data_IF_026253811291
#
_entry.id   IF_026253811291
#
_cell.length_a   1.000
_cell.length_b   1.000
_cell.length_c   1.000
_cell.angle_alpha   90.00
_cell.angle_beta   90.00
_cell.angle_gamma   90.00
#
_symmetry.space_group_name_H-M   'P 1'
#
loop_
_entity.id
_entity.type
_entity.pdbx_description
1 polymer ?
#
# COMPACT_ATOMS: atom_id res chain seq x y z
N UNK A 1 22.94 11.58 4.24
CA UNK A 1 21.19 11.46 4.17
C UNK A 1 20.89 10.21 3.43
N UNK A 2 20.32 9.42 4.31
CA UNK A 2 19.55 7.95 3.66
C UNK A 2 18.38 7.63 3.71
N UNK A 3 17.90 7.79 2.44
CA UNK A 3 16.54 7.64 2.13
C UNK A 3 16.25 5.86 1.80
N UNK A 4 15.04 5.55 2.78
CA UNK A 4 14.71 3.91 2.49
C UNK A 4 13.84 4.14 1.72
N UNK A 5 13.38 3.66 0.46
CA UNK A 5 12.24 3.04 -0.38
C UNK A 5 11.70 2.09 0.39
N UNK A 6 10.77 1.99 0.63
CA UNK A 6 9.78 0.85 0.99
C UNK A 6 8.37 0.99 -0.26
N UNK A 7 8.07 -0.33 -0.41
CA UNK A 7 6.93 -0.77 -1.66
C UNK A 7 6.71 -2.00 -0.94
N UNK A 8 5.33 -1.81 -0.59
CA UNK A 8 4.78 -3.16 0.39
C UNK A 8 3.52 -3.31 0.07
N UNK A 9 2.93 -4.68 0.27
CA UNK A 9 1.95 -4.52 0.18
C UNK A 9 1.47 -6.27 1.67
N UNK A 10 0.24 -6.63 2.05
CA UNK A 10 0.13 -7.52 2.88
C UNK A 10 -1.40 -8.38 1.31
N UNK A 11 -1.57 -9.84 2.41
CA UNK A 11 -2.58 -10.11 1.80
C UNK A 11 -3.49 -9.99 2.91
N UNK A 12 -4.80 -10.37 2.51
CA UNK A 12 -5.93 -9.58 3.44
C UNK A 12 -6.39 -11.14 3.53
N UNK A 13 -6.52 -11.38 5.34
CA UNK A 13 -6.65 -12.81 5.58
C UNK A 13 -8.49 -13.25 5.60
N UNK A 14 -8.84 -12.38 4.96
CA UNK A 14 -10.77 -12.75 4.79
C UNK A 14 -10.90 -12.69 3.89
N UNK A 15 -10.28 -12.10 2.65
CA UNK A 15 -10.58 -12.48 1.40
C UNK A 15 -9.35 -13.34 0.31
N UNK A 16 -8.13 -12.65 0.70
CA UNK A 16 -7.05 -13.60 -0.09
C UNK A 16 -6.73 -12.17 -1.02
N UNK A 17 -7.01 -10.71 -0.90
CA UNK A 17 -6.92 -10.23 -1.80
C UNK A 17 -5.55 -9.35 -1.19
N UNK A 18 -5.07 -8.92 -2.54
CA UNK A 18 -3.92 -7.85 -2.20
C UNK A 18 -3.72 -6.64 -1.55
N UNK A 19 -3.31 -6.41 -0.50
CA UNK A 19 -3.60 -5.03 0.09
C UNK A 19 -2.18 -4.32 0.04
N UNK A 20 -2.53 -2.92 -0.14
CA UNK A 20 -1.41 -1.89 -0.84
C UNK A 20 -0.84 -1.40 0.77
N UNK A 21 0.93 -1.18 1.14
CA UNK A 21 0.86 -0.47 2.28
C UNK A 21 1.78 0.31 1.91
N UNK A 22 0.77 1.84 2.04
CA UNK A 22 1.15 2.38 0.75
C UNK A 22 2.12 3.58 1.93
N UNK A 23 2.02 3.55 3.43
CA UNK A 23 2.78 4.03 4.59
C UNK A 23 2.98 3.31 5.40
N UNK A 24 4.39 4.04 6.59
CA UNK A 24 3.90 3.60 7.85
C UNK A 24 3.02 3.34 8.42
N UNK A 25 2.39 2.20 8.52
CA UNK A 25 1.04 2.38 9.63
C UNK A 25 0.79 0.96 10.39
N UNK A 26 0.20 0.34 10.89
CA UNK A 26 -0.05 -0.18 12.30
C UNK A 26 -1.32 -1.22 11.33
N UNK A 27 -1.77 -0.71 10.96
CA UNK A 27 -3.01 -1.51 9.62
C UNK A 27 -3.29 -0.69 8.32
N UNK A 28 -3.77 -1.52 7.90
CA UNK A 28 -4.95 -1.22 6.25
C UNK A 28 -5.68 -1.80 5.85
N UNK A 29 -6.74 -0.91 5.14
CA UNK A 29 -7.97 -1.79 5.48
C UNK A 29 -8.18 -2.06 3.67
N UNK A 30 -8.67 -3.04 3.62
CA UNK A 30 -8.75 -4.02 2.69
C UNK A 30 -9.91 -3.38 1.37
N UNK A 31 -9.43 -2.77 0.38
CA UNK A 31 -10.10 -2.15 -0.64
C UNK A 31 -10.87 -3.87 -1.69
N UNK A 32 -10.96 -4.33 -1.27
CA UNK A 32 -11.88 -5.53 -1.62
C UNK A 32 -12.82 -5.43 -0.98
N UNK A 33 -12.61 -5.99 0.59
CA UNK A 33 -13.96 -6.61 1.26
C UNK A 33 -13.68 -5.17 2.10
N UNK A 34 -13.74 -4.39 2.47
CA UNK A 34 -13.48 -2.93 3.38
C UNK A 34 -12.87 -3.99 4.52
N UNK A 35 -12.60 -5.11 5.07
CA UNK A 35 -11.67 -5.36 6.14
C UNK A 35 -10.33 -4.65 6.98
N UNK A 36 -10.45 -4.16 8.01
CA UNK A 36 -9.21 -4.13 8.58
C UNK A 36 -8.23 -4.90 8.72
N UNK A 37 -7.03 -4.95 8.13
CA UNK A 37 -5.86 -5.68 8.58
C UNK A 37 -5.16 -4.90 9.49
N UNK A 38 -4.92 -5.80 10.27
CA UNK A 38 -3.43 -5.59 11.57
C UNK A 38 -2.06 -5.43 10.79
N UNK A 39 -1.22 -4.73 10.97
CA UNK A 39 0.29 -4.66 11.03
C UNK A 39 0.66 -5.07 12.01
N UNK A 40 1.59 -5.95 12.69
CA UNK A 40 1.95 -6.36 14.06
C UNK A 40 2.74 -5.42 14.33
N UNK A 41 3.01 -4.43 15.22
CA UNK A 41 4.54 -3.22 15.34
C UNK A 41 5.60 -4.22 15.67
N UNK A 42 5.57 -4.70 16.97
CA UNK A 42 7.04 -6.01 16.55
C UNK A 42 7.16 -6.81 15.58
N UNK A 43 6.38 -7.34 14.48
CA UNK A 43 6.49 -7.91 13.25
C UNK A 43 7.52 -6.98 12.48
N UNK A 44 6.79 -5.61 11.94
CA UNK A 44 7.34 -4.62 11.35
C UNK A 44 8.60 -4.05 12.21
N UNK A 45 8.57 -4.16 13.52
CA UNK A 45 10.14 -4.02 13.52
C UNK A 45 11.22 -4.98 13.67
N UNK A 46 10.94 -5.89 13.90
CA UNK A 46 12.02 -6.92 13.44
C UNK A 46 12.45 -7.26 11.83
N UNK A 47 11.20 -7.01 11.33
CA UNK A 47 11.14 -7.53 10.04
C UNK A 47 11.16 -6.86 8.69
N UNK A 48 10.74 -5.68 9.17
CA UNK A 48 10.46 -4.63 7.87
C UNK A 48 11.43 -3.82 7.72
N UNK A 49 11.67 -2.80 9.60
CA UNK A 49 12.58 -1.60 9.48
C UNK A 49 13.68 -2.11 10.43
N UNK A 50 13.57 -3.21 11.04
CA UNK A 50 15.00 -3.51 12.25
C UNK A 50 16.25 -4.45 10.58
N UNK A 51 16.10 -5.31 10.12
CA UNK A 51 16.61 -5.26 8.83
C UNK A 51 17.94 -4.25 8.17
N UNK A 52 16.30 -3.08 8.04
CA UNK A 52 17.22 -1.84 7.47
C UNK A 52 17.66 -1.03 8.49
N UNK A 53 17.58 -0.54 9.83
CA UNK A 53 18.00 -0.20 11.02
C UNK A 53 19.20 -0.74 11.79
N UNK A 54 19.24 -1.76 12.16
CA UNK A 54 20.65 -2.53 11.98
C UNK A 54 22.14 -2.99 11.86
N UNK A 55 21.86 -2.25 9.91
CA UNK A 55 22.90 -2.32 9.20
C UNK A 55 23.05 -4.37 9.13
N UNK A 56 21.96 -5.30 9.16
CA UNK A 56 22.22 -6.40 8.89
C UNK A 56 22.17 -6.97 7.41
N UNK A 57 21.63 -6.10 6.49
CA UNK A 57 21.61 -5.92 5.17
C UNK A 57 22.47 -4.95 4.64
N UNK A 58 23.46 -4.68 4.48
CA UNK A 58 23.82 -3.68 3.37
C UNK A 58 23.55 -3.88 2.07
N UNK A 59 22.71 -2.46 1.86
CA UNK A 59 22.20 -2.09 0.14
C UNK A 59 23.16 -1.01 -0.64
N UNK A 60 23.53 -1.01 -1.36
CA UNK A 60 23.97 -0.36 -2.36
C UNK A 60 22.95 -0.15 -2.88
N UNK A 61 23.52 1.96 -2.88
CA UNK A 61 22.64 2.42 -3.61
C UNK A 61 21.74 2.41 -4.85
N UNK A 62 20.63 2.22 -4.87
CA UNK A 62 19.97 1.63 -6.33
C UNK A 62 19.51 0.23 -6.15
N UNK A 63 19.95 -0.69 -5.40
CA UNK A 63 20.19 -1.87 -5.19
C UNK A 63 18.32 -2.19 -4.23
N UNK A 64 17.70 -3.28 -4.96
CA UNK A 64 16.20 -3.10 -4.18
C UNK A 64 16.72 -5.07 -3.84
N UNK A 65 16.28 -4.82 -2.86
CA UNK A 65 15.67 -6.51 -2.07
C UNK A 65 14.28 -6.69 -2.07
N UNK A 66 14.41 -8.17 -2.28
CA UNK A 66 12.80 -8.53 -2.05
C UNK A 66 12.54 -8.69 -0.46
N UNK A 67 11.42 -8.42 0.04
CA UNK A 67 11.17 -8.76 1.82
C UNK A 67 9.90 -9.74 1.16
N UNK A 68 10.12 -11.05 1.54
CA UNK A 68 9.03 -11.71 1.92
C UNK A 68 9.19 -12.29 3.20
N UNK A 69 8.19 -12.28 4.03
CA UNK A 69 7.93 -12.44 5.49
C UNK A 69 6.86 -13.05 5.68
N UNK A 70 6.67 -14.02 6.64
CA UNK A 70 5.32 -14.77 6.96
C UNK A 70 5.42 -15.34 8.40
N UNK A 71 4.47 -14.95 8.78
CA UNK A 71 4.20 -14.75 10.29
C UNK A 71 3.12 -13.77 10.81
N UNK A 72 2.99 -14.56 11.99
CA UNK A 72 2.13 -13.64 13.05
C UNK A 72 0.09 -13.06 12.37
N UNK A 73 0.07 -13.98 11.42
CA UNK A 73 -1.03 -14.22 10.51
C UNK A 73 -1.33 -13.75 9.54
N UNK A 74 -0.12 -12.71 9.03
CA UNK A 74 -0.11 -12.08 8.13
C UNK A 74 0.95 -12.28 6.84
N UNK A 75 0.88 -12.57 5.45
CA UNK A 75 2.07 -12.08 4.72
C UNK A 75 2.32 -11.24 4.43
N UNK A 76 3.18 -10.59 4.21
CA UNK A 76 4.28 -9.05 3.97
C UNK A 76 4.97 -9.36 3.00
N UNK A 77 4.90 -9.27 1.65
CA UNK A 77 5.34 -8.97 0.51
C UNK A 77 5.81 -7.85 0.37
N UNK A 78 7.17 -7.26 -0.40
CA UNK A 78 7.50 -5.77 -0.47
C UNK A 78 8.92 -5.55 -1.12
N UNK A 79 9.10 -4.30 -1.31
CA UNK A 79 10.89 -3.98 -1.76
C UNK A 79 11.27 -3.49 -1.05
N UNK A 80 12.39 -3.12 -0.11
CA UNK A 80 13.35 -2.17 0.04
C UNK A 80 14.69 -1.71 -0.53
N UNK A 81 14.96 -0.32 -0.78
CA UNK A 81 15.76 -0.15 -1.96
C UNK A 81 16.76 1.43 -0.82
N UNK A 82 17.76 1.19 -0.99
CA UNK A 82 18.38 2.85 -1.00
C UNK A 82 18.29 3.56 -2.27
N UNK A 83 17.19 4.32 -2.43
CA UNK A 83 17.46 5.89 -3.30
C UNK A 83 17.00 6.69 -2.94
N UNK A 84 17.02 7.73 -3.23
CA UNK A 84 16.32 8.96 -3.16
C UNK A 84 14.62 9.12 -3.54
N UNK A 85 14.42 9.85 -3.21
CA UNK A 85 12.91 9.76 -3.62
C UNK A 85 12.32 10.33 -4.94
N UNK A 86 12.09 9.62 -5.57
CA UNK A 86 11.19 9.90 -7.12
C UNK A 86 9.76 10.20 -7.01
N UNK A 87 9.51 11.21 -7.75
CA UNK A 87 7.98 11.35 -8.05
C UNK A 87 7.01 10.02 -8.99
N UNK A 88 6.04 9.50 -8.42
CA UNK A 88 5.66 8.47 -8.84
C UNK A 88 4.53 8.72 -10.24
N UNK A 89 4.87 10.15 -10.63
CA UNK A 89 3.65 10.36 -12.01
C UNK A 89 5.25 10.77 -13.39
N UNK A 90 6.40 11.29 -12.69
CA UNK A 90 7.37 11.27 -13.72
C UNK A 90 8.76 11.05 -13.27
N UNK A 91 8.59 9.66 -12.59
CA UNK A 91 9.98 9.79 -12.40
C UNK A 91 11.06 10.35 -11.94
N UNK A 92 11.05 11.79 -11.99
CA UNK A 92 12.11 12.42 -11.38
C UNK A 92 12.42 12.15 -10.54
N UNK A 93 13.45 12.60 -9.84
CA UNK A 93 14.24 12.82 -8.36
C UNK A 93 13.63 13.99 -7.91
N UNK A 94 12.93 14.05 -6.72
CA UNK A 94 13.01 15.16 -5.79
C UNK A 94 13.88 15.23 -4.71
N UNK A 95 14.36 16.47 -5.22
CA UNK A 95 15.31 16.95 -3.89
C UNK A 95 13.95 17.33 -2.93
N UNK A 96 14.11 16.87 -1.45
CA UNK A 96 13.67 16.95 -0.62
C UNK A 96 14.18 17.14 0.36
N UNK A 97 15.80 17.65 0.50
CA UNK A 97 16.87 18.53 1.33
C UNK A 97 16.55 19.42 2.28
N UNK A 98 15.37 20.33 0.97
CA UNK A 98 14.68 21.56 1.70
C UNK A 98 13.89 21.98 2.55
N UNK A 99 12.96 20.72 2.76
CA UNK A 99 11.82 20.40 3.49
C UNK A 99 12.38 20.60 4.77
N UNK A 100 11.27 21.46 5.56
CA UNK A 100 11.52 21.36 6.98
C UNK A 100 11.05 20.39 7.66
N UNK A 101 12.29 19.47 8.41
CA UNK A 101 12.09 18.48 8.71
C UNK A 101 11.14 18.24 10.48
N UNK A 102 10.15 17.12 10.53
CA UNK A 102 9.34 17.68 11.93
C UNK A 102 8.12 18.28 11.54
N UNK A 103 8.11 18.34 10.01
CA UNK A 103 6.78 19.11 10.00
C UNK A 103 5.96 18.79 8.65
N UNK A 104 4.61 18.87 8.66
CA UNK A 104 3.25 18.07 7.72
C UNK A 104 3.11 18.74 7.16
N UNK A 105 2.90 18.44 5.81
CA UNK A 105 2.64 19.02 4.78
C UNK A 105 2.81 18.72 3.80
N UNK A 106 3.40 19.33 2.31
CA UNK A 106 2.97 18.84 0.77
C UNK A 106 4.27 19.15 -0.19
N UNK A 107 5.03 18.54 -1.06
CA UNK A 107 6.00 19.11 -1.69
C UNK A 107 5.72 18.55 -3.37
N UNK A 108 5.51 19.87 -3.88
CA UNK A 108 5.63 19.22 -5.35
C UNK A 108 6.36 18.90 -6.17
N UNK A 109 6.05 18.35 -7.09
CA UNK A 109 7.75 17.67 -7.98
C UNK A 109 7.78 18.87 -8.98
N UNK A 110 9.33 18.54 -9.01
CA UNK A 110 9.69 19.64 -9.56
C UNK A 110 10.07 19.71 -11.55
N UNK A 111 9.43 18.38 -11.77
CA UNK A 111 9.32 17.73 -13.02
C UNK A 111 7.77 17.95 -13.44
N UNK A 112 6.99 17.95 -12.34
CA UNK A 112 5.75 17.41 -13.33
C UNK A 112 4.74 18.01 -12.36
N UNK A 113 4.36 18.93 -11.27
CA UNK A 113 3.83 19.01 -10.51
C UNK A 113 3.38 18.51 -9.45
N UNK A 114 2.97 17.36 -9.78
CA UNK A 114 2.93 16.52 -8.58
C UNK A 114 2.61 16.12 -7.29
N UNK A 115 2.07 16.37 -6.69
CA UNK A 115 2.13 16.20 -5.15
C UNK A 115 3.06 15.15 -3.85
N UNK A 116 3.75 15.80 -3.33
CA UNK A 116 3.95 14.71 -2.01
C UNK A 116 3.61 14.80 -0.51
N UNK A 117 2.67 14.19 -0.38
CA UNK A 117 2.70 14.29 0.83
C UNK A 117 4.08 14.10 1.93
N UNK A 118 4.13 14.97 2.60
CA UNK A 118 5.28 14.80 4.02
C UNK A 118 4.74 14.91 5.55
N UNK A 119 5.50 14.06 6.19
CA UNK A 119 4.92 14.22 7.56
C UNK A 119 6.26 14.04 8.70
N UNK A 120 6.03 14.16 10.00
CA UNK A 120 7.06 13.45 10.75
C UNK A 120 6.85 11.75 11.06
N UNK A 121 8.07 10.95 11.33
CA UNK A 121 8.01 9.81 10.93
C UNK A 121 7.19 9.35 12.33
N UNK A 122 6.22 8.00 12.61
CA UNK A 122 5.51 8.39 14.00
C UNK A 122 6.01 7.62 14.92
N UNK A 123 5.54 7.69 16.16
CA UNK A 123 6.40 7.88 17.26
C UNK A 123 7.04 6.31 17.67
N UNK A 124 5.59 5.92 17.28
CA UNK A 124 6.15 4.24 17.21
C UNK A 124 7.58 3.72 16.19
N UNK A 125 7.09 3.92 15.07
CA UNK A 125 8.55 4.14 13.99
C UNK A 125 9.91 4.60 14.31
N UNK A 126 9.70 5.84 15.11
CA UNK A 126 11.04 6.50 16.20
C UNK A 126 11.80 5.45 17.14
N UNK A 127 10.41 4.77 17.65
CA UNK A 127 10.84 3.98 18.71
C UNK A 127 11.93 2.94 18.06
N UNK A 128 11.86 2.10 16.68
CA UNK A 128 12.47 1.20 16.00
C UNK A 128 13.91 2.12 15.55
N UNK A 129 13.92 2.87 14.93
CA UNK A 129 15.27 3.97 14.70
C UNK A 129 15.31 5.43 15.32
N UNK A 130 15.97 5.88 16.60
CA UNK A 130 15.25 7.02 16.77
C UNK A 130 15.86 8.15 15.59
N UNK A 131 16.81 7.48 14.68
CA UNK A 131 17.28 8.56 13.44
C UNK A 131 16.00 8.54 12.42
N UNK A 132 14.80 8.11 12.52
CA UNK A 132 14.00 8.22 11.62
C UNK A 132 13.09 9.66 11.88
N UNK A 133 13.24 10.80 11.02
CA UNK A 133 12.65 11.94 10.96
C UNK A 133 11.49 12.06 10.09
N UNK A 134 11.71 12.01 9.18
CA UNK A 134 10.43 12.17 7.99
C UNK A 134 9.93 11.29 6.64
N UNK A 135 8.87 11.21 6.47
CA UNK A 135 8.34 10.03 6.21
C UNK A 135 7.62 11.04 4.59
N UNK A 136 7.80 10.40 3.72
CA UNK A 136 7.28 10.88 1.91
C UNK A 136 6.19 10.09 1.77
N UNK A 137 5.30 10.20 0.94
CA UNK A 137 4.47 9.49 0.14
C UNK A 137 3.98 10.49 -0.73
N UNK A 138 4.25 9.86 -2.34
CA UNK A 138 3.91 10.66 -3.06
C UNK A 138 2.67 10.14 -3.40
N UNK A 139 1.66 11.21 -3.56
CA UNK A 139 0.19 11.78 -3.51
C UNK A 139 0.00 10.92 -5.05
N UNK A 140 -0.26 9.57 -5.40
CA UNK A 140 -0.81 9.38 -6.67
C UNK A 140 -2.61 9.73 -6.42
N UNK A 141 -3.02 10.27 -7.42
CA UNK A 141 -4.44 10.34 -8.13
C UNK A 141 -5.06 8.82 -7.84
N UNK A 142 -6.26 8.95 -7.07
CA UNK A 142 -6.92 7.68 -6.81
C UNK A 142 -7.79 7.76 -8.43
N UNK A 143 -7.18 6.71 -9.34
CA UNK A 143 -8.52 6.09 -10.45
C UNK A 143 -9.33 6.09 -10.14
N UNK A 144 -10.52 6.45 -10.65
CA UNK A 144 -12.09 7.10 -10.24
C UNK A 144 -12.30 5.47 -10.30
N UNK A 145 -12.94 4.92 -8.92
CA UNK A 145 -14.11 3.92 -8.58
C UNK A 145 -15.53 4.23 -9.18
N UNK A 146 -15.50 3.06 -10.22
CA UNK A 146 -17.07 2.98 -10.72
C UNK A 146 -17.96 2.86 -10.01
N UNK A 147 -18.98 4.16 -9.11
CA UNK A 147 -19.76 3.28 -8.14
C UNK A 147 -21.22 2.88 -8.78
N UNK A 148 -21.49 2.57 -10.38
CA UNK A 148 -22.38 2.47 -10.98
C UNK A 148 -22.60 0.80 -10.87
N UNK A 149 -23.71 0.28 -10.33
CA UNK A 149 -23.72 -0.92 -10.05
C UNK A 149 -24.36 -1.61 -11.46
N UNK A 150 -23.88 -2.66 -11.94
CA UNK A 150 -23.99 -3.37 -13.13
C UNK A 150 -24.80 -4.28 -12.74
N UNK A 151 -25.89 -4.87 -13.69
CA UNK A 151 -26.43 -6.37 -13.65
C UNK A 151 -26.11 -7.54 -14.53
N UNK A 152 -25.81 -8.45 -13.62
CA UNK A 152 -25.51 -10.12 -14.05
C UNK A 152 -26.75 -10.97 -14.41
N UNK A 153 -26.76 -11.56 -15.01
CA UNK A 153 -27.74 -12.75 -14.91
C UNK A 153 -26.88 -14.09 -14.20
N UNK A 154 -27.77 -14.61 -13.53
CA UNK A 154 -27.63 -16.01 -12.60
C UNK A 154 -27.18 -17.02 -13.71
N UNK A 155 -26.34 -17.60 -14.03
CA UNK A 155 -25.37 -18.73 -14.89
C UNK A 155 -26.67 -19.44 -14.82
N UNK A 156 -27.17 -20.29 -13.76
CA UNK A 156 -28.20 -21.19 -13.64
C UNK A 156 -29.79 -21.17 -14.16
N UNK A 157 -30.25 -19.67 -13.52
CA UNK A 157 -31.41 -19.54 -13.51
C UNK A 157 -31.90 -18.62 -13.99
N UNK A 158 -30.95 -17.47 -14.59
CA UNK A 158 -31.23 -16.32 -15.66
C UNK A 158 -31.28 -15.04 -14.56
N UNK A 159 -31.78 -15.38 -13.40
CA UNK A 159 -32.42 -14.36 -12.11
C UNK A 159 -30.85 -13.23 -12.05
N UNK A 160 -31.84 -11.93 -12.08
CA UNK A 160 -30.41 -10.76 -12.28
C UNK A 160 -29.82 -10.78 -10.82
N UNK A 161 -28.84 -10.59 -11.07
CA UNK A 161 -27.69 -10.22 -10.17
C UNK A 161 -27.62 -8.52 -10.44
N UNK A 162 -27.29 -8.16 -9.26
CA UNK A 162 -26.50 -6.76 -8.65
C UNK A 162 -25.44 -6.77 -7.86
N UNK A 163 -24.44 -6.14 -8.89
CA UNK A 163 -23.08 -6.27 -8.11
C UNK A 163 -22.61 -4.57 -8.03
N UNK A 164 -21.92 -4.38 -6.84
CA UNK A 164 -21.90 -3.05 -6.66
C UNK A 164 -20.90 -3.01 -6.03
N UNK A 165 -20.38 -2.09 -5.48
CA UNK A 165 -18.67 -1.67 -4.63
C UNK A 165 -19.31 -2.00 -3.28
N UNK A 166 -17.84 -3.05 -2.97
CA UNK A 166 -18.20 -3.57 -1.28
C UNK A 166 -18.89 -4.89 -1.62
N UNK A 167 -19.32 -5.40 -2.87
CA UNK A 167 -19.82 -7.14 -3.13
C UNK A 167 -18.46 -7.79 -2.47
N UNK A 168 -18.83 -9.29 -2.21
CA UNK A 168 -17.91 -10.13 -2.30
C UNK A 168 -17.72 -10.70 -3.45
N UNK A 169 -16.54 -11.07 -3.94
CA UNK A 169 -16.24 -11.99 -5.14
C UNK A 169 -16.96 -13.17 -5.35
N UNK A 170 -17.67 -13.90 -4.73
CA UNK A 170 -19.11 -14.67 -4.78
C UNK A 170 -19.88 -14.56 -4.13
N UNK A 171 -21.30 -14.23 -4.80
CA UNK A 171 -22.33 -14.03 -4.53
C UNK A 171 -23.58 -14.95 -4.92
N UNK A 172 -24.54 -15.11 -3.81
CA UNK A 172 -25.31 -15.75 -3.39
C UNK A 172 -26.67 -15.66 -4.71
N UNK A 173 -27.17 -16.43 -5.14
CA UNK A 173 -28.42 -15.87 -6.14
C UNK A 173 -29.40 -16.00 -5.39
N UNK A 174 -30.61 -14.69 -4.99
CA UNK A 174 -31.20 -14.82 -4.07
C UNK A 174 -32.57 -15.25 -4.88
N UNK A 175 -32.74 -16.05 -5.98
CA UNK A 175 -33.69 -17.08 -6.38
C UNK A 175 -33.36 -18.24 -6.35
N UNK A 176 -32.26 -19.29 -6.84
CA UNK A 176 -31.49 -20.84 -6.55
C UNK A 176 -31.02 -20.99 -6.24
N UNK A 177 -30.37 -20.08 -5.04
CA UNK A 177 -29.36 -20.01 -3.78
C UNK A 177 -28.21 -20.81 -4.50
N UNK A 178 -27.68 -20.19 -5.99
CA UNK A 178 -26.44 -20.94 -6.29
C UNK A 178 -25.64 -19.82 -6.22
N UNK A 179 -24.06 -20.33 -5.50
CA UNK A 179 -22.79 -19.10 -5.77
C UNK A 179 -22.70 -18.40 -6.76
N UNK A 180 -22.65 -17.88 -6.99
CA UNK A 180 -22.15 -17.22 -8.45
C UNK A 180 -20.89 -16.35 -8.20
N UNK A 181 -19.57 -17.09 -8.87
CA UNK A 181 -18.62 -16.10 -8.98
C UNK A 181 -18.36 -14.97 -9.62
N UNK A 182 -17.99 -14.15 -9.44
CA UNK A 182 -17.66 -13.02 -10.28
C UNK A 182 -17.03 -12.90 -11.69
N UNK A 183 -16.66 -12.89 -12.52
CA UNK A 183 -15.78 -12.44 -14.02
C UNK A 183 -14.87 -11.85 -13.59
N UNK A 184 -14.00 -11.54 -14.27
CA UNK A 184 -12.58 -10.57 -13.33
C UNK A 184 -12.51 -9.25 -14.01
N UNK A 185 -13.34 -9.17 -15.34
CA UNK A 185 -13.64 -7.89 -16.20
C UNK A 185 -14.40 -6.84 -14.90
N UNK A 186 -15.76 -7.53 -14.42
CA UNK A 186 -16.71 -6.91 -13.77
C UNK A 186 -16.22 -6.65 -12.17
N UNK A 187 -15.56 -7.63 -12.00
CA UNK A 187 -14.53 -7.64 -10.64
C UNK A 187 -14.07 -6.19 -10.54
N UNK A 188 -13.00 -6.18 -11.50
CA UNK A 188 -11.88 -5.17 -11.47
C UNK A 188 -12.84 -3.91 -11.56
N UNK A 189 -13.60 -4.00 -12.09
CA UNK A 189 -14.36 -2.39 -12.34
C UNK A 189 -14.88 -2.02 -11.32
N UNK A 190 -15.32 -2.63 -9.98
CA UNK A 190 -15.11 -1.92 -8.27
C UNK A 190 -14.18 -2.30 -7.47
N UNK A 191 -13.22 -2.63 -8.31
CA UNK A 191 -12.13 -3.41 -7.53
C UNK A 191 -10.52 -3.02 -8.24
N UNK A 192 -10.17 -1.97 -8.64
CA UNK A 192 -9.22 -1.86 -9.11
C UNK A 192 -8.22 -2.14 -8.27
N UNK A 193 -6.78 -2.70 -9.35
CA UNK A 193 -5.68 -3.09 -8.59
C UNK A 193 -4.98 -1.64 -8.17
N UNK A 194 -5.19 -1.31 -7.44
CA UNK A 194 -3.96 0.10 -6.74
C UNK A 194 -2.62 -0.92 -6.89
N UNK A 195 -2.08 0.51 -7.51
CA UNK A 195 -0.67 0.05 -7.93
C UNK A 195 0.31 0.59 -6.75
N UNK A 196 0.81 -0.99 -5.96
CA UNK A 196 1.91 -0.21 -4.87
C UNK A 196 2.56 0.68 -5.25
N UNK A 197 2.19 1.95 -4.50
CA UNK A 197 2.96 3.13 -4.12
C UNK A 197 4.12 2.97 -3.18
N UNK A 198 5.19 3.61 -3.69
CA UNK A 198 6.31 3.20 -2.68
C UNK A 198 6.57 4.77 -1.94
N UNK A 199 6.61 4.20 -0.42
CA UNK A 199 6.63 5.24 0.40
C UNK A 199 8.15 5.35 0.87
N UNK A 200 8.62 6.40 1.51
CA UNK A 200 10.15 6.87 2.45
C UNK A 200 10.48 7.58 3.23
N UNK A 201 11.72 7.20 4.25
CA UNK A 201 11.49 7.57 5.31
C UNK A 201 13.44 7.81 4.97
N UNK A 202 12.99 9.10 6.23
CA UNK A 202 14.30 9.83 6.12
C UNK A 202 15.04 9.23 7.63
N UNK A 203 16.08 8.86 7.14
CA UNK A 203 16.88 8.48 8.14
C UNK A 203 18.05 9.55 8.48
N UNK A 204 18.48 10.18 10.11
CA UNK A 204 19.22 11.69 10.33
C UNK A 204 20.70 10.35 10.47
N UNK A 205 21.66 9.90 9.91
CA UNK A 205 22.70 9.33 10.74
C UNK A 205 23.65 10.22 11.78
#
# INVERSE_FOLDING_TARGET
MHFRCYRMRVICEECGSSCSVDQPALGVRCVACGSDQRLPVDYLREHVFGLTLKQVLPLAPGEERPLLMFGAGTQFFGMLSLRSPTCNACATPTDLSQLPLGSTGQAPCRGCGAMMATYPAPAWLRSLGPHAEQVFIPLVAETPRSLRPITLGCPECGAKLKVGPGDRRILTCGYCDTDVFLPEEVWRTFHPVRRRASFFVWFEE
#
